data_IF_152990162105
#
_entry.id   IF_152990162105
#
_cell.length_a   1.000
_cell.length_b   1.000
_cell.length_c   1.000
_cell.angle_alpha   90.00
_cell.angle_beta   90.00
_cell.angle_gamma   90.00
#
_symmetry.space_group_name_H-M   'P 1'
#
loop_
_entity.id
_entity.type
_entity.pdbx_description
1 polymer ?
#
# COMPACT_ATOMS: atom_id res chain seq x y z
N UNK A 1 41.68 35.12 28.92
CA UNK A 1 41.68 33.65 28.68
C UNK A 1 40.74 33.19 30.07
N UNK A 2 39.60 33.42 29.84
CA UNK A 2 38.55 33.29 30.73
C UNK A 2 38.66 31.11 31.08
N UNK A 3 38.76 31.31 32.04
CA UNK A 3 39.11 29.85 32.90
C UNK A 3 37.91 29.34 32.42
N UNK A 4 38.19 27.71 31.73
CA UNK A 4 37.95 26.76 31.00
C UNK A 4 37.23 25.84 32.01
N UNK A 5 37.55 26.03 33.85
CA UNK A 5 37.65 25.59 34.62
C UNK A 5 36.42 25.72 35.73
N UNK A 6 35.53 26.71 35.23
CA UNK A 6 34.48 27.04 36.32
C UNK A 6 33.27 26.65 35.66
N UNK A 7 32.65 25.32 37.00
CA UNK A 7 31.38 24.85 36.11
C UNK A 7 29.98 25.78 36.38
N UNK A 8 30.04 27.14 36.84
CA UNK A 8 29.09 28.07 36.63
C UNK A 8 29.21 28.17 35.22
N UNK A 9 30.51 28.20 34.11
CA UNK A 9 30.51 28.80 32.49
C UNK A 9 30.75 27.70 32.02
N UNK A 10 29.53 26.68 31.82
CA UNK A 10 29.95 25.84 30.91
C UNK A 10 28.64 26.14 30.23
N UNK A 11 28.70 26.38 28.61
CA UNK A 11 27.79 26.62 27.73
C UNK A 11 26.52 25.73 27.42
N UNK A 12 27.15 24.31 27.85
CA UNK A 12 25.91 23.64 27.60
C UNK A 12 24.90 23.37 28.92
N UNK A 13 25.22 24.14 29.99
CA UNK A 13 24.72 23.78 31.10
C UNK A 13 23.27 24.68 30.51
N UNK A 14 22.28 24.16 29.98
CA UNK A 14 20.96 24.73 29.17
C UNK A 14 20.58 24.32 28.25
N UNK A 15 21.24 23.73 27.16
CA UNK A 15 21.41 23.26 25.74
C UNK A 15 20.42 22.64 25.84
N UNK A 16 20.12 21.42 26.84
CA UNK A 16 18.60 21.04 26.78
C UNK A 16 17.42 21.92 26.77
N UNK A 17 17.49 23.34 26.69
CA UNK A 17 16.33 24.05 26.36
C UNK A 17 15.82 24.47 25.28
N UNK A 18 16.26 23.45 23.98
CA UNK A 18 16.37 23.92 22.62
C UNK A 18 14.42 24.22 23.17
N UNK A 19 14.33 25.40 22.42
CA UNK A 19 12.80 26.18 22.07
C UNK A 19 13.13 25.52 20.44
N UNK A 20 11.80 24.44 20.73
CA UNK A 20 11.63 23.58 19.62
C UNK A 20 10.59 24.81 19.10
N UNK A 21 11.34 25.40 18.07
CA UNK A 21 10.38 25.96 16.60
C UNK A 21 9.70 24.64 16.05
N UNK A 22 8.77 24.11 15.99
CA UNK A 22 8.28 23.91 15.40
C UNK A 22 7.11 24.09 15.68
N UNK A 23 6.85 25.02 14.31
CA UNK A 23 5.28 25.79 13.99
C UNK A 23 4.58 25.55 14.42
N UNK A 24 3.87 24.62 15.23
CA UNK A 24 2.99 23.63 16.12
C UNK A 24 2.93 24.55 17.25
N UNK A 25 3.95 24.41 18.54
CA UNK A 25 4.32 25.13 19.47
C UNK A 25 3.71 26.31 19.40
N UNK A 26 3.96 27.29 18.46
CA UNK A 26 3.79 29.12 18.15
C UNK A 26 2.04 29.30 18.27
N UNK A 27 1.38 28.27 17.41
CA UNK A 27 0.07 28.04 17.23
C UNK A 27 -0.51 28.10 18.69
N UNK A 28 -0.42 27.02 19.38
CA UNK A 28 -0.52 26.63 20.75
C UNK A 28 -0.40 27.84 21.55
N UNK A 29 0.73 28.30 21.83
CA UNK A 29 1.58 29.44 22.87
C UNK A 29 -0.24 30.57 22.41
N UNK A 30 -0.05 30.72 21.01
CA UNK A 30 -0.70 31.97 21.22
C UNK A 30 -2.51 31.73 21.48
N UNK A 31 -3.06 30.35 21.81
CA UNK A 31 -4.20 30.03 21.83
C UNK A 31 -3.97 30.13 23.71
N UNK A 32 -3.39 29.83 24.28
CA UNK A 32 -3.28 29.58 26.02
C UNK A 32 -2.32 30.43 26.64
N UNK A 33 -2.06 32.08 25.66
CA UNK A 33 -1.69 33.02 27.32
C UNK A 33 -0.24 32.63 27.59
N UNK A 34 0.26 33.82 28.05
CA UNK A 34 1.59 33.53 28.98
C UNK A 34 1.87 32.94 29.95
N UNK A 35 1.80 30.99 30.31
CA UNK A 35 1.83 30.59 31.39
C UNK A 35 3.38 29.69 31.26
N UNK A 36 4.25 29.72 31.74
CA UNK A 36 5.57 29.24 31.97
C UNK A 36 5.22 27.40 32.57
N UNK A 37 4.40 27.00 32.24
CA UNK A 37 4.02 25.37 32.75
C UNK A 37 2.75 24.78 31.59
N UNK A 38 3.40 24.78 30.28
CA UNK A 38 2.51 24.62 29.18
C UNK A 38 2.72 22.58 29.10
N UNK A 39 3.87 22.35 29.55
CA UNK A 39 3.92 20.91 29.00
C UNK A 39 2.47 19.66 28.84
N UNK A 40 1.69 19.97 30.35
CA UNK A 40 0.63 19.11 30.21
C UNK A 40 -0.72 19.63 29.54
N UNK A 41 -0.67 20.86 29.27
CA UNK A 41 -2.11 21.22 28.62
C UNK A 41 -1.27 21.31 27.01
N UNK A 42 -0.75 21.92 26.62
CA UNK A 42 -0.04 21.22 25.19
C UNK A 42 -0.50 19.83 24.80
N UNK A 43 0.07 18.82 25.62
CA UNK A 43 0.20 17.75 25.55
C UNK A 43 -1.94 17.51 25.41
N UNK A 44 -2.48 18.34 26.16
CA UNK A 44 -4.12 17.92 25.66
C UNK A 44 -4.44 18.48 24.65
N UNK A 45 -3.82 19.65 23.90
CA UNK A 45 -4.46 20.46 22.87
C UNK A 45 -4.26 19.77 21.57
N UNK A 46 -3.32 18.41 21.81
CA UNK A 46 -2.66 17.72 20.51
C UNK A 46 -3.63 16.44 20.46
N UNK A 47 -3.37 16.00 21.67
CA UNK A 47 -4.21 14.65 21.62
C UNK A 47 -5.68 15.04 21.41
N UNK A 48 -6.16 15.63 22.13
CA UNK A 48 -8.00 15.49 21.87
C UNK A 48 -8.22 15.77 20.33
N UNK A 49 -8.23 16.79 19.85
CA UNK A 49 -8.28 16.34 17.95
C UNK A 49 -7.88 15.06 17.83
N UNK A 50 -6.36 14.87 17.76
CA UNK A 50 -5.75 13.82 17.45
C UNK A 50 -6.70 12.19 17.26
N UNK A 51 -7.97 12.16 18.57
CA UNK A 51 -8.11 11.12 19.66
C UNK A 51 -9.40 10.99 18.70
N UNK A 52 -9.88 12.29 18.78
CA UNK A 52 -11.51 12.60 17.61
C UNK A 52 -11.43 12.02 15.99
N UNK A 53 -9.87 12.24 15.83
CA UNK A 53 -10.17 12.17 14.15
C UNK A 53 -9.67 10.77 13.80
N UNK A 54 -8.89 9.98 15.09
CA UNK A 54 -8.40 8.39 14.95
C UNK A 54 -10.03 7.78 15.45
N UNK A 55 -11.04 8.36 16.33
CA UNK A 55 -12.06 7.61 16.19
C UNK A 55 -12.98 7.82 15.20
N UNK A 56 -13.11 8.61 14.47
CA UNK A 56 -13.77 9.15 13.09
C UNK A 56 -13.50 7.98 12.45
N UNK A 57 -12.08 7.89 11.76
CA UNK A 57 -11.85 7.08 10.65
C UNK A 57 -11.84 5.43 11.47
N UNK A 58 -12.01 4.97 12.36
CA UNK A 58 -11.95 3.82 13.02
C UNK A 58 -13.49 3.62 13.01
N UNK A 59 -14.48 4.47 13.33
CA UNK A 59 -15.50 4.13 13.16
C UNK A 59 -16.08 3.75 11.51
N UNK A 60 -15.32 4.36 10.82
CA UNK A 60 -15.76 4.65 9.39
C UNK A 60 -15.18 3.40 8.73
N UNK A 61 -13.96 2.75 8.98
CA UNK A 61 -13.42 1.75 9.31
C UNK A 61 -14.53 0.58 9.82
N UNK A 62 -14.61 0.48 10.77
CA UNK A 62 -15.84 -0.39 11.00
C UNK A 62 -16.98 -0.71 10.39
N UNK A 63 -17.59 0.77 10.05
CA UNK A 63 -18.59 0.30 9.29
C UNK A 63 -18.45 0.38 7.69
N UNK A 64 -17.39 0.52 6.87
CA UNK A 64 -17.21 -0.09 5.51
C UNK A 64 -16.42 -1.28 5.56
N UNK A 65 -15.71 -1.92 6.27
CA UNK A 65 -15.68 -3.32 6.63
C UNK A 65 -16.53 -4.16 6.55
N UNK A 66 -17.87 -4.07 7.24
CA UNK A 66 -18.99 -4.76 6.99
C UNK A 66 -19.93 -4.55 5.70
N UNK A 67 -20.07 -3.30 5.39
CA UNK A 67 -21.15 -3.14 4.35
C UNK A 67 -20.11 -3.13 2.93
N UNK A 68 -18.82 -3.21 3.14
CA UNK A 68 -18.07 -3.40 1.45
C UNK A 68 -16.73 -4.53 1.50
N UNK A 69 -17.36 -5.92 1.87
CA UNK A 69 -16.56 -6.92 1.74
C UNK A 69 -15.92 -6.98 0.44
N UNK A 70 -16.17 -6.58 -0.50
CA UNK A 70 -15.20 -6.46 -2.07
C UNK A 70 -14.50 -5.90 -2.07
N UNK A 71 -14.52 -4.71 -1.20
CA UNK A 71 -12.94 -3.86 -1.29
C UNK A 71 -12.21 -4.18 0.41
N UNK A 72 -12.53 -5.16 1.33
CA UNK A 72 -11.66 -5.14 2.73
C UNK A 72 -11.60 -6.43 2.59
N UNK A 73 -12.22 -7.56 2.31
CA UNK A 73 -12.19 -8.66 2.37
C UNK A 73 -11.96 -9.09 0.41
N UNK A 74 -10.83 -9.33 -0.71
CA UNK A 74 -11.56 -9.64 -1.20
C UNK A 74 -11.12 -11.23 -2.16
N UNK A 75 -9.69 -11.74 -1.10
CA UNK A 75 -9.39 -13.03 -0.55
C UNK A 75 -9.95 -14.04 -0.11
N UNK A 76 -11.54 -13.21 0.52
CA UNK A 76 -12.30 -14.08 1.17
C UNK A 76 -13.30 -14.98 0.71
N UNK A 77 -13.69 -14.15 -0.83
CA UNK A 77 -14.89 -14.62 -1.08
C UNK A 77 -14.75 -14.86 -2.81
N UNK A 78 -13.80 -14.60 -2.97
CA UNK A 78 -13.21 -14.80 -4.89
C UNK A 78 -14.03 -16.26 -4.97
N UNK A 79 -14.63 -16.39 -5.90
CA UNK A 79 -15.04 -17.93 -6.14
C UNK A 79 -14.08 -18.59 -7.19
N UNK A 80 -12.84 -17.65 -7.68
CA UNK A 80 -11.74 -18.19 -8.53
C UNK A 80 -10.64 -18.80 -7.87
N UNK A 81 -10.85 -18.37 -6.21
CA UNK A 81 -9.27 -18.57 -5.05
C UNK A 81 -9.97 -20.47 -4.49
N UNK A 82 -8.62 -20.72 -5.09
CA UNK A 82 -9.01 -22.21 -4.40
C UNK A 82 -9.02 -22.45 -2.82
N UNK A 83 -9.50 -23.16 -2.27
CA UNK A 83 -10.55 -22.75 -1.06
C UNK A 83 -9.36 -23.20 0.57
N UNK A 84 -7.79 -23.34 -0.41
CA UNK A 84 -6.69 -23.52 0.69
C UNK A 84 -6.28 -22.34 0.70
N UNK A 85 -6.18 -21.08 -0.23
CA UNK A 85 -5.73 -20.15 -0.81
C UNK A 85 -6.35 -18.72 -0.30
N UNK A 86 -7.75 -19.26 0.67
CA UNK A 86 -8.67 -18.26 1.05
C UNK A 86 -7.82 -17.81 2.19
N UNK A 87 -8.23 -16.86 2.55
CA UNK A 87 -7.98 -16.57 4.13
C UNK A 87 -8.91 -16.91 4.83
N UNK A 88 -9.15 -16.87 5.80
CA UNK A 88 -10.17 -17.25 6.84
C UNK A 88 -11.27 -16.33 7.13
N UNK A 89 -12.57 -16.54 7.00
CA UNK A 89 -13.74 -15.58 6.92
C UNK A 89 -13.65 -14.94 8.63
N UNK A 90 -13.29 -13.62 8.56
CA UNK A 90 -13.46 -13.12 10.19
C UNK A 90 -15.37 -12.88 9.65
N UNK A 91 -15.32 -12.46 11.34
CA UNK A 91 -17.22 -12.75 11.75
C UNK A 91 -17.41 -11.03 11.49
N UNK A 92 -18.48 -10.97 10.85
CA UNK A 92 -18.70 -9.52 10.75
C UNK A 92 -19.38 -8.74 12.41
N UNK A 93 -18.86 -9.01 13.39
CA UNK A 93 -19.02 -8.66 14.71
C UNK A 93 -18.47 -7.32 14.74
N UNK A 94 -18.94 -6.87 16.02
CA UNK A 94 -17.81 -5.44 15.58
C UNK A 94 -16.54 -5.19 15.86
N UNK A 95 -16.58 -5.88 17.35
CA UNK A 95 -15.19 -6.33 18.11
C UNK A 95 -14.84 -8.00 17.98
N UNK A 96 -15.91 -8.73 18.09
CA UNK A 96 -15.31 -9.74 17.85
C UNK A 96 -14.33 -10.53 17.23
N UNK A 97 -14.11 -9.70 15.69
CA UNK A 97 -13.61 -10.01 14.75
C UNK A 97 -11.39 -9.99 15.54
N UNK A 98 -11.80 -9.29 16.62
CA UNK A 98 -10.26 -9.27 17.05
C UNK A 98 -9.22 -10.37 17.20
N UNK A 99 -10.22 -10.60 18.15
CA UNK A 99 -9.96 -11.79 18.63
C UNK A 99 -9.36 -13.22 17.84
N UNK A 100 -10.48 -13.27 16.46
CA UNK A 100 -10.10 -14.36 15.89
C UNK A 100 -9.12 -14.02 14.67
N UNK A 101 -8.96 -12.75 14.51
CA UNK A 101 -7.41 -12.01 13.81
C UNK A 101 -6.24 -12.28 14.52
N UNK A 102 -6.43 -12.07 16.05
CA UNK A 102 -4.84 -12.46 16.83
C UNK A 102 -5.03 -13.81 16.83
N UNK A 103 -5.49 -14.75 16.59
CA UNK A 103 -5.48 -16.23 16.90
C UNK A 103 -4.90 -16.57 15.18
N UNK A 104 -4.54 -15.56 13.95
CA UNK A 104 -4.65 -16.09 12.96
C UNK A 104 -3.01 -16.37 13.13
N UNK A 105 -2.31 -17.63 12.82
CA UNK A 105 -1.15 -18.67 12.85
C UNK A 105 -0.11 -17.33 11.81
N UNK A 106 1.12 -17.51 12.28
CA UNK A 106 2.11 -16.66 11.51
C UNK A 106 2.78 -17.85 10.26
N UNK A 107 2.36 -18.69 10.41
CA UNK A 107 2.40 -19.92 8.93
C UNK A 107 1.42 -19.75 8.25
N UNK A 108 0.18 -19.86 8.32
CA UNK A 108 -0.88 -19.68 7.52
C UNK A 108 -0.61 -17.78 6.84
N UNK A 109 0.17 -17.01 7.48
CA UNK A 109 0.82 -15.62 6.92
C UNK A 109 1.31 -16.08 5.99
N UNK A 110 2.33 -16.59 6.34
CA UNK A 110 3.36 -16.88 4.92
C UNK A 110 3.31 -17.76 4.21
N UNK A 111 2.72 -18.25 4.56
CA UNK A 111 1.82 -19.69 2.92
C UNK A 111 0.55 -18.28 2.43
N UNK A 112 -0.37 -17.31 2.59
CA UNK A 112 -0.99 -16.64 1.86
C UNK A 112 -0.19 -15.28 1.84
N UNK A 113 0.21 -15.06 2.03
CA UNK A 113 1.40 -13.76 1.82
C UNK A 113 2.37 -13.61 0.99
N UNK A 114 2.85 -12.25 0.94
CA UNK A 114 4.48 -12.68 0.57
C UNK A 114 5.29 -12.94 1.79
N UNK A 115 6.73 -13.36 1.77
CA UNK A 115 7.41 -13.31 2.87
C UNK A 115 7.99 -12.07 3.04
N UNK A 116 7.77 -11.32 2.60
CA UNK A 116 8.39 -9.36 3.10
C UNK A 116 6.88 -9.39 3.80
N UNK A 117 6.07 -9.41 3.12
CA UNK A 117 4.18 -9.29 4.17
C UNK A 117 4.74 -9.91 5.28
N UNK A 118 5.42 -10.96 6.01
CA UNK A 118 5.26 -11.56 6.59
C UNK A 118 6.13 -11.31 7.81
N UNK A 119 7.48 -10.99 6.97
CA UNK A 119 8.73 -10.37 7.78
C UNK A 119 8.43 -8.51 8.64
N UNK A 120 7.31 -8.10 7.34
CA UNK A 120 7.01 -6.90 7.86
C UNK A 120 6.15 -6.90 9.11
N UNK A 121 5.30 -7.60 9.67
CA UNK A 121 4.29 -7.93 10.54
C UNK A 121 5.04 -8.36 11.83
N UNK A 122 6.60 -8.93 11.45
CA UNK A 122 7.14 -9.92 12.42
C UNK A 122 7.99 -8.34 12.74
N UNK A 123 8.52 -7.40 12.14
CA UNK A 123 9.27 -6.64 12.38
C UNK A 123 8.31 -5.36 13.35
N UNK A 124 7.22 -5.63 12.92
CA UNK A 124 6.21 -4.64 14.26
C UNK A 124 5.93 -5.33 15.30
N UNK A 125 5.61 -6.17 15.10
CA UNK A 125 5.64 -7.20 16.48
C UNK A 125 6.70 -6.64 17.46
N UNK A 126 7.57 -7.27 16.89
CA UNK A 126 9.30 -7.05 17.84
C UNK A 126 9.59 -5.44 17.96
N UNK A 127 9.56 -4.80 17.08
CA UNK A 127 8.93 -3.43 17.99
C UNK A 127 8.19 -3.31 18.91
N UNK A 128 6.83 -3.74 18.87
CA UNK A 128 5.95 -3.30 19.99
C UNK A 128 6.48 -4.01 21.03
N UNK A 129 6.94 -5.15 20.58
CA UNK A 129 7.81 -5.86 22.24
C UNK A 129 8.91 -5.48 22.65
N UNK A 130 9.63 -4.70 21.65
CA UNK A 130 11.28 -4.10 22.61
C UNK A 130 11.03 -2.60 23.48
N UNK A 131 9.41 -1.71 23.02
CA UNK A 131 9.06 -0.76 23.28
C UNK A 131 8.18 -1.12 24.52
N UNK A 132 7.51 -2.09 24.86
CA UNK A 132 6.75 -2.95 25.68
C UNK A 132 7.95 -3.54 26.57
N UNK A 133 8.97 -3.76 26.34
CA UNK A 133 9.74 -4.68 27.37
C UNK A 133 10.44 -3.07 27.92
N UNK A 134 10.79 -1.83 26.94
CA UNK A 134 11.67 -0.81 27.42
C UNK A 134 10.32 0.14 28.76
N UNK A 135 9.34 0.26 28.15
CA UNK A 135 8.52 0.70 28.95
C UNK A 135 8.54 -0.23 30.37
N UNK A 136 8.61 -1.51 30.71
CA UNK A 136 8.21 -2.12 31.47
C UNK A 136 9.97 -2.10 32.81
N UNK A 137 11.23 -1.74 31.95
CA UNK A 137 12.58 -1.85 32.56
C UNK A 137 12.63 -0.54 32.76
N UNK A 138 12.54 0.31 32.03
CA UNK A 138 12.84 1.85 32.37
C UNK A 138 11.72 2.25 33.43
N UNK A 139 10.46 2.39 33.43
CA UNK A 139 9.55 3.11 34.40
C UNK A 139 9.56 3.10 35.35
N UNK A 140 9.39 1.81 35.64
CA UNK A 140 9.91 1.46 37.60
C UNK A 140 10.60 1.72 37.96
N UNK A 141 11.65 2.04 37.37
CA UNK A 141 13.21 2.42 37.82
C UNK A 141 13.71 4.03 37.74
N UNK A 142 13.67 4.76 36.21
CA UNK A 142 13.39 5.98 36.22
C UNK A 142 12.62 7.22 36.80
N UNK A 143 11.41 6.89 36.70
CA UNK A 143 9.94 7.51 36.88
C UNK A 143 10.17 8.02 38.63
N UNK A 144 10.30 7.04 39.57
CA UNK A 144 10.92 7.39 40.52
C UNK A 144 12.27 8.26 40.92
N UNK A 145 13.15 8.07 40.31
CA UNK A 145 14.72 8.78 40.16
C UNK A 145 14.24 9.85 39.84
N UNK A 146 13.26 10.07 38.99
CA UNK A 146 13.00 11.28 38.12
C UNK A 146 12.30 12.30 39.16
N UNK A 147 11.20 11.95 39.75
CA UNK A 147 10.15 12.14 40.34
C UNK A 147 11.38 12.78 41.79
N UNK A 148 11.57 12.22 42.40
CA UNK A 148 12.48 12.42 43.71
C UNK A 148 14.14 13.31 43.39
N UNK A 149 13.79 13.70 41.95
CA UNK A 149 15.18 14.82 42.06
C UNK A 149 15.34 16.14 42.65
N UNK A 150 14.10 16.92 43.11
CA UNK A 150 14.24 17.39 43.83
C UNK A 150 14.91 19.40 43.14
N UNK A 151 14.58 19.02 41.81
CA UNK A 151 15.06 20.50 41.22
C UNK A 151 13.74 21.16 41.11
N UNK A 152 12.20 21.24 42.15
CA UNK A 152 10.85 21.70 41.61
C UNK A 152 10.43 22.05 40.43
N UNK A 153 10.98 21.18 39.50
CA UNK A 153 9.84 21.03 38.34
C UNK A 153 8.50 20.62 38.24
N UNK A 154 7.45 20.92 37.78
CA UNK A 154 6.35 20.59 38.20
C UNK A 154 5.88 19.87 36.64
N UNK A 155 4.81 19.06 36.64
CA UNK A 155 3.98 18.70 35.61
C UNK A 155 4.64 17.03 35.08
N UNK A 156 4.99 17.21 33.44
CA UNK A 156 5.92 16.53 33.03
C UNK A 156 7.58 16.61 33.15
N UNK A 157 7.59 18.29 33.14
CA UNK A 157 8.73 18.42 33.79
C UNK A 157 9.63 17.61 34.66
N UNK A 158 8.74 16.92 35.51
CA UNK A 158 9.54 15.92 37.05
C UNK A 158 9.73 14.90 36.28
N UNK A 159 9.01 14.36 35.26
CA UNK A 159 9.95 13.32 34.78
C UNK A 159 11.28 13.14 33.98
N UNK A 160 11.55 14.69 33.76
CA UNK A 160 13.05 15.11 33.02
C UNK A 160 13.92 14.47 33.67
N UNK A 161 15.43 14.53 32.91
CA UNK A 161 16.99 14.14 33.35
C UNK A 161 16.93 15.70 34.08
N UNK A 162 16.24 17.03 33.37
CA UNK A 162 16.76 17.84 34.21
C UNK A 162 16.21 18.50 35.91
N UNK A 163 15.57 17.40 36.41
CA UNK A 163 14.77 17.32 37.41
C UNK A 163 15.76 17.45 38.73
N UNK A 164 16.64 16.01 38.35
CA UNK A 164 17.80 15.25 39.11
C UNK A 164 18.69 16.72 39.65
N UNK A 165 18.82 16.47 41.35
CA UNK A 165 19.97 17.17 41.21
C UNK A 165 20.84 16.67 42.05
N UNK A 166 21.18 15.28 42.43
CA UNK A 166 22.23 14.53 42.76
C UNK A 166 22.85 13.94 41.77
N UNK A 167 24.37 14.28 41.48
CA UNK A 167 24.91 13.58 40.18
C UNK A 167 25.50 11.99 40.29
N UNK A 168 24.71 11.64 41.74
CA UNK A 168 25.06 10.01 41.85
C UNK A 168 23.77 9.39 40.99
N UNK A 169 22.43 10.18 40.62
CA UNK A 169 21.25 9.66 40.80
C UNK A 169 21.49 9.04 39.16
N UNK A 170 22.54 9.98 38.25
CA UNK A 170 22.48 10.00 36.99
C UNK A 170 23.83 8.48 36.43
N UNK A 171 24.18 7.99 37.70
CA UNK A 171 24.54 6.67 37.14
C UNK A 171 23.74 5.69 36.85
N UNK A 172 22.70 5.80 37.63
CA UNK A 172 21.67 4.79 37.12
C UNK A 172 20.85 5.11 35.52
N UNK A 173 20.88 6.30 34.80
CA UNK A 173 20.47 6.45 34.51
C UNK A 173 21.33 5.72 32.43
N UNK A 174 23.04 6.25 33.18
CA UNK A 174 24.12 4.99 32.14
C UNK A 174 23.62 3.37 32.34
N UNK A 175 23.45 3.30 33.60
CA UNK A 175 23.28 1.52 33.92
C UNK A 175 21.99 1.10 33.07
N UNK A 176 21.24 2.08 33.59
CA UNK A 176 19.74 1.18 32.73
C UNK A 176 19.76 1.25 31.13
N UNK A 177 20.25 2.32 30.51
CA UNK A 177 21.00 2.84 28.94
C UNK A 177 22.17 1.71 28.76
N UNK A 178 22.71 1.15 29.38
CA UNK A 178 23.65 -0.10 28.91
C UNK A 178 22.85 -1.13 28.88
N UNK A 179 22.10 -1.05 30.10
CA UNK A 179 21.44 -2.80 29.77
C UNK A 179 20.48 -2.83 29.08
N UNK A 180 19.52 -1.54 28.87
CA UNK A 180 18.36 -1.49 28.07
C UNK A 180 18.95 -1.78 26.33
N UNK A 181 20.12 -0.35 25.52
CA UNK A 181 20.85 -0.84 24.33
C UNK A 181 21.16 -2.66 24.02
N UNK A 182 21.89 -3.14 25.61
CA UNK A 182 22.39 -4.36 24.70
C UNK A 182 20.87 -5.66 24.85
N UNK A 183 19.98 -5.15 25.40
CA UNK A 183 19.05 -5.98 25.33
C UNK A 183 18.32 -5.72 23.81
N UNK A 184 17.88 -4.35 23.79
CA UNK A 184 18.16 -3.90 22.16
C UNK A 184 18.40 -5.11 21.21
N UNK A 185 20.30 -4.65 21.29
CA UNK A 185 20.93 -5.14 20.30
C UNK A 185 21.14 -6.64 20.30
N UNK A 186 20.85 -7.04 21.37
CA UNK A 186 20.68 -8.57 21.44
C UNK A 186 19.07 -9.12 20.46
N UNK A 187 18.18 -8.58 20.60
CA UNK A 187 16.71 -8.64 20.18
C UNK A 187 17.09 -8.54 18.66
N UNK A 188 17.81 -7.74 17.63
CA UNK A 188 18.36 -7.05 16.20
C UNK A 188 19.19 -8.13 16.11
N UNK A 189 20.37 -8.47 16.58
CA UNK A 189 20.98 -10.42 16.33
C UNK A 189 20.25 -11.34 16.67
N UNK A 190 19.26 -11.66 17.24
CA UNK A 190 18.50 -12.63 17.43
C UNK A 190 17.26 -12.51 16.00
N UNK A 191 16.64 -11.64 16.08
CA UNK A 191 15.74 -11.45 14.66
C UNK A 191 16.84 -11.36 13.49
N UNK A 192 18.37 -10.72 13.16
CA UNK A 192 18.70 -11.01 11.92
C UNK A 192 18.84 -12.78 11.53
N UNK A 193 19.34 -13.11 12.51
CA UNK A 193 19.51 -14.34 12.10
C UNK A 193 18.66 -15.40 12.24
N UNK A 194 17.04 -14.98 12.44
CA UNK A 194 15.76 -15.32 12.42
C UNK A 194 15.85 -15.24 10.87
N UNK A 195 15.98 -14.04 10.34
CA UNK A 195 15.77 -13.55 8.90
C UNK A 195 16.71 -14.37 8.23
N UNK A 196 17.74 -14.25 8.16
CA UNK A 196 18.40 -15.31 6.91
C UNK A 196 18.35 -16.67 7.19
N UNK A 197 17.69 -17.33 8.08
CA UNK A 197 17.25 -18.79 8.03
C UNK A 197 16.74 -18.68 6.87
N UNK A 198 15.23 -17.88 7.71
CA UNK A 198 13.99 -18.04 6.98
C UNK A 198 13.91 -17.41 5.73
N UNK A 199 14.78 -16.80 5.21
CA UNK A 199 15.23 -16.05 4.11
C UNK A 199 15.61 -17.96 3.20
N UNK A 200 16.86 -18.16 3.64
CA UNK A 200 17.02 -19.48 3.08
C UNK A 200 16.35 -20.24 2.91
N UNK A 201 15.69 -20.71 3.59
CA UNK A 201 14.82 -21.85 4.32
C UNK A 201 13.66 -21.47 3.17
N UNK A 202 13.14 -20.63 2.65
CA UNK A 202 12.01 -20.00 1.98
C UNK A 202 12.62 -19.77 0.31
N UNK A 203 13.94 -19.34 0.24
CA UNK A 203 14.18 -19.56 -1.28
C UNK A 203 14.30 -20.90 -1.79
N UNK A 204 14.85 -21.57 -1.13
CA UNK A 204 15.54 -23.16 -0.77
C UNK A 204 13.80 -24.08 -1.29
N UNK A 205 12.88 -23.60 -0.88
CA UNK A 205 11.40 -24.36 -1.21
C UNK A 205 11.37 -24.59 -2.50
N UNK A 206 10.77 -25.99 -3.04
CA UNK A 206 10.26 -26.59 -4.34
C UNK A 206 9.49 -25.55 -4.83
N UNK A 207 8.45 -24.41 -4.11
CA UNK A 207 7.44 -23.38 -4.37
C UNK A 207 7.89 -22.85 -4.82
N UNK A 208 8.92 -22.16 -4.73
CA UNK A 208 9.62 -20.63 -4.71
C UNK A 208 10.73 -20.96 -5.65
N UNK A 209 11.63 -22.17 -5.63
CA UNK A 209 12.72 -23.03 -6.62
C UNK A 209 11.93 -23.13 -8.07
N UNK A 210 10.71 -23.63 -8.63
CA UNK A 210 9.85 -24.06 -9.58
C UNK A 210 9.32 -23.11 -10.25
N UNK A 211 8.97 -21.51 -9.62
CA UNK A 211 9.14 -20.21 -9.89
C UNK A 211 9.84 -19.86 -11.16
N UNK A 212 9.34 -19.02 -12.15
CA UNK A 212 9.64 -18.72 -13.61
C UNK A 212 10.80 -17.64 -13.09
N UNK A 213 10.60 -16.88 -12.16
CA UNK A 213 11.51 -15.89 -11.94
C UNK A 213 12.70 -16.34 -10.87
N UNK A 214 12.71 -17.88 -10.36
CA UNK A 214 14.05 -17.94 -10.15
C UNK A 214 14.76 -18.73 -10.81
N UNK A 215 14.46 -18.89 -12.16
CA UNK A 215 15.04 -19.79 -12.93
C UNK A 215 15.29 -18.93 -14.06
N UNK A 216 14.52 -17.87 -14.80
CA UNK A 216 14.87 -16.90 -14.99
C UNK A 216 16.22 -15.95 -14.74
N UNK A 217 17.30 -15.22 -15.84
CA UNK A 217 18.11 -14.49 -15.42
C UNK A 217 18.19 -13.26 -16.89
N UNK A 218 18.31 -12.35 -15.99
CA UNK A 218 18.74 -11.25 -16.44
C UNK A 218 19.58 -10.83 -17.17
N UNK A 219 20.30 -10.95 -18.78
CA UNK A 219 21.43 -10.16 -19.10
C UNK A 219 21.12 -8.89 -19.53
N UNK A 220 22.02 -7.96 -18.87
CA UNK A 220 21.93 -6.76 -19.69
C UNK A 220 23.65 -6.30 -20.38
N UNK A 221 23.09 -4.97 -21.19
CA UNK A 221 24.57 -4.62 -22.25
C UNK A 221 24.68 -6.17 -23.09
N UNK A 222 24.47 -6.72 -23.81
CA UNK A 222 24.91 -7.84 -24.84
C UNK A 222 25.16 -6.70 -25.83
N UNK A 223 26.51 -7.35 -26.50
CA UNK A 223 27.03 -6.37 -27.45
C UNK A 223 26.11 -7.18 -28.87
N UNK A 224 25.91 -6.54 -29.80
CA UNK A 224 24.82 -6.67 -30.63
C UNK A 224 25.65 -7.99 -31.52
N UNK A 225 26.83 -8.57 -31.66
CA UNK A 225 27.02 -9.33 -32.46
C UNK A 225 26.60 -10.92 -31.70
N UNK A 226 26.43 -10.83 -30.19
CA UNK A 226 25.48 -11.83 -29.56
C UNK A 226 24.22 -11.50 -29.45
N UNK A 227 23.46 -10.57 -30.28
CA UNK A 227 21.64 -10.61 -29.59
C UNK A 227 21.13 -11.63 -31.29
N UNK A 228 21.95 -13.19 -30.93
CA UNK A 228 21.10 -13.66 -32.16
C UNK A 228 21.32 -15.56 -31.23
N UNK A 229 20.10 -15.93 -30.89
CA UNK A 229 19.66 -17.06 -30.58
C UNK A 229 20.62 -17.79 -30.55
N UNK A 230 20.86 -18.07 -31.50
CA UNK A 230 21.95 -19.14 -32.28
C UNK A 230 23.41 -19.13 -31.53
N UNK A 231 23.91 -17.76 -31.39
CA UNK A 231 25.40 -17.84 -30.95
C UNK A 231 25.03 -17.93 -29.52
N UNK A 232 23.93 -17.26 -28.91
CA UNK A 232 23.75 -17.12 -27.33
C UNK A 232 23.71 -19.22 -26.64
N UNK A 233 23.16 -19.88 -27.53
CA UNK A 233 23.06 -21.42 -27.15
C UNK A 233 24.67 -21.58 -27.38
N UNK A 234 25.87 -21.25 -28.63
CA UNK A 234 26.99 -21.87 -28.69
C UNK A 234 27.56 -21.73 -27.00
N UNK A 235 27.27 -20.12 -26.78
CA UNK A 235 27.73 -19.27 -25.65
C UNK A 235 27.97 -20.18 -24.18
N UNK A 236 26.58 -20.23 -24.00
CA UNK A 236 25.54 -21.31 -22.71
C UNK A 236 25.43 -22.46 -23.01
N UNK A 237 25.49 -23.07 -23.68
CA UNK A 237 25.51 -24.63 -24.19
C UNK A 237 23.90 -24.96 -23.41
N UNK A 238 23.53 -26.30 -23.86
CA UNK A 238 22.50 -26.72 -23.18
C UNK A 238 21.78 -27.19 -22.29
N UNK A 239 22.03 -26.01 -21.41
CA UNK A 239 21.41 -25.76 -19.94
C UNK A 239 20.30 -25.09 -19.93
N UNK A 240 20.72 -24.09 -21.53
CA UNK A 240 19.66 -23.57 -22.22
C UNK A 240 17.79 -24.07 -22.92
N UNK A 241 16.97 -23.82 -21.85
CA UNK A 241 15.97 -24.57 -22.19
C UNK A 241 14.84 -23.17 -22.84
N UNK A 242 15.22 -22.30 -22.83
CA UNK A 242 14.33 -20.57 -23.57
C UNK A 242 14.93 -19.38 -23.39
N UNK A 243 15.76 -18.59 -24.54
CA UNK A 243 16.22 -17.38 -24.49
C UNK A 243 14.57 -16.16 -25.22
N UNK A 244 14.73 -15.40 -24.57
CA UNK A 244 14.10 -14.07 -24.90
C UNK A 244 14.92 -12.73 -25.40
N UNK A 245 14.68 -12.76 -26.41
CA UNK A 245 15.83 -11.21 -26.78
C UNK A 245 14.22 -9.60 -26.44
N UNK A 246 15.19 -9.31 -26.00
CA UNK A 246 14.32 -7.78 -25.60
C UNK A 246 13.91 -7.10 -27.22
N UNK A 247 13.15 -6.64 -27.19
CA UNK A 247 12.48 -5.63 -28.48
C UNK A 247 12.40 -4.27 -27.82
N UNK A 248 12.05 -3.17 -28.63
CA UNK A 248 12.14 -2.18 -28.10
C UNK A 248 10.13 -1.90 -28.70
N UNK A 249 9.56 -1.98 -27.56
CA UNK A 249 8.03 -2.22 -28.14
C UNK A 249 7.42 -1.00 -26.79
N UNK A 250 8.00 0.11 -27.22
CA UNK A 250 7.42 1.09 -26.53
C UNK A 250 6.21 1.65 -27.12
N UNK A 251 6.28 1.98 -28.67
CA UNK A 251 5.17 2.38 -29.34
C UNK A 251 3.90 1.05 -29.06
N UNK A 252 4.27 0.22 -29.39
CA UNK A 252 3.47 -0.95 -29.56
C UNK A 252 2.39 -1.30 -27.68
N UNK A 253 2.88 -0.83 -26.81
CA UNK A 253 2.66 -0.64 -25.57
C UNK A 253 1.66 0.32 -25.35
N UNK A 254 2.05 1.30 -26.09
CA UNK A 254 1.30 3.05 -26.21
C UNK A 254 0.19 2.56 -27.36
N UNK A 255 -0.01 2.23 -28.03
CA UNK A 255 -0.94 1.80 -28.84
C UNK A 255 -1.91 0.46 -27.94
N UNK A 256 -1.57 0.12 -27.27
CA UNK A 256 -2.58 -1.19 -26.55
C UNK A 256 -3.15 -0.89 -25.84
N UNK A 257 -2.20 0.61 -24.60
CA UNK A 257 -3.17 1.17 -23.46
C UNK A 257 -3.83 2.09 -24.25
N UNK A 258 -4.13 2.86 -25.71
CA UNK A 258 -4.94 3.34 -26.07
C UNK A 258 -6.06 2.33 -26.62
N UNK A 259 -5.86 1.39 -27.14
CA UNK A 259 -6.83 0.37 -27.37
C UNK A 259 -7.87 0.06 -25.97
N UNK A 260 -6.88 -0.12 -25.03
CA UNK A 260 -7.72 -1.18 -23.67
C UNK A 260 -8.85 0.34 -23.72
N UNK A 261 -8.38 1.52 -23.31
CA UNK A 261 -9.04 2.81 -23.06
C UNK A 261 -10.14 3.04 -23.71
N UNK A 262 -9.85 2.65 -24.74
CA UNK A 262 -11.00 3.19 -26.10
C UNK A 262 -11.99 1.62 -26.27
N UNK A 263 -11.60 0.30 -25.88
CA UNK A 263 -12.45 -0.60 -25.40
C UNK A 263 -13.51 -0.20 -24.20
N UNK A 264 -12.47 0.24 -22.67
CA UNK A 264 -13.38 0.68 -21.74
C UNK A 264 -14.86 1.79 -22.02
N UNK A 265 -14.07 2.60 -22.99
CA UNK A 265 -14.97 3.83 -23.18
C UNK A 265 -16.32 3.22 -23.67
N UNK A 266 -16.11 2.46 -24.72
CA UNK A 266 -17.35 1.61 -25.35
C UNK A 266 -18.10 1.02 -24.97
N UNK A 267 -17.42 -0.23 -24.21
CA UNK A 267 -18.41 -0.70 -22.79
C UNK A 267 -18.85 0.12 -22.26
N UNK A 268 -18.63 1.46 -21.45
CA UNK A 268 -19.25 2.50 -20.83
C UNK A 268 -20.62 2.83 -21.41
N UNK A 269 -20.03 3.56 -22.83
CA UNK A 269 -20.80 3.77 -23.40
C UNK A 269 -22.05 3.20 -23.96
N UNK A 270 -21.86 1.65 -24.11
CA UNK A 270 -22.81 0.95 -24.27
C UNK A 270 -23.31 0.19 -23.16
N UNK A 271 -23.41 -0.19 -22.12
CA UNK A 271 -23.62 -0.08 -20.81
C UNK A 271 -24.31 1.11 -19.99
N UNK A 272 -24.19 2.37 -21.09
CA UNK A 272 -25.18 3.71 -20.96
C UNK A 272 -26.52 3.73 -21.86
N UNK A 273 -25.83 3.00 -22.55
CA UNK A 273 -27.53 2.60 -23.58
C UNK A 273 -28.08 1.18 -23.44
N UNK A 274 -27.84 0.21 -22.72
CA UNK A 274 -28.21 -0.66 -22.16
C UNK A 274 -28.75 0.00 -21.26
N UNK A 275 -28.83 0.59 -19.65
CA UNK A 275 -29.23 1.09 -18.67
C UNK A 275 -30.39 1.98 -19.37
N UNK A 276 -30.44 2.82 -20.33
CA UNK A 276 -31.27 3.75 -20.75
C UNK A 276 -32.49 3.18 -20.90
N UNK A 277 -32.12 1.86 -22.23
CA UNK A 277 -33.17 1.09 -22.80
C UNK A 277 -33.53 0.43 -21.50
N UNK A 278 -33.19 -0.04 -20.43
CA UNK A 278 -33.98 -1.01 -19.51
C UNK A 278 -34.95 0.26 -18.51
N UNK A 279 -34.61 1.36 -18.57
CA UNK A 279 -35.32 2.34 -17.53
C UNK A 279 -36.53 2.64 -18.38
N UNK A 280 -36.12 3.30 -20.04
CA UNK A 280 -37.38 3.06 -20.69
C UNK A 280 -38.47 1.94 -21.10
N UNK A 281 -37.84 0.92 -21.00
CA UNK A 281 -38.88 -0.60 -21.00
C UNK A 281 -39.29 -0.81 -20.07
N UNK A 282 -39.09 -0.42 -18.09
CA UNK A 282 -39.83 -0.46 -17.11
C UNK A 282 -40.62 0.73 -17.15
N UNK A 283 -40.58 1.65 -17.46
CA UNK A 283 -41.52 2.88 -17.16
C UNK A 283 -42.51 2.37 -18.35
N UNK A 284 -42.44 2.16 -19.30
CA UNK A 284 -43.66 1.22 -20.29
C UNK A 284 -44.54 0.19 -19.92
N UNK A 285 -43.49 -0.79 -19.37
CA UNK A 285 -43.81 -2.16 -18.21
C UNK A 285 -45.22 -1.26 -17.44
N UNK A 286 -44.47 -0.42 -16.20
CA UNK A 286 -45.55 0.18 -15.47
C UNK A 286 -46.71 1.27 -15.78
N UNK A 287 -46.73 1.80 -16.92
CA UNK A 287 -47.85 2.59 -18.11
C UNK A 287 -48.52 1.23 -18.27
N UNK A 288 -48.67 -0.06 -18.30
CA UNK A 288 -49.62 -1.14 -18.80
C UNK A 288 -49.50 -0.91 -20.22
N UNK A 289 -48.46 -0.12 -21.53
CA UNK A 289 -48.15 -0.58 -22.66
C UNK A 289 -47.96 -1.73 -23.12
N UNK A 290 -47.94 -2.85 -22.33
CA UNK A 290 -48.04 -3.94 -22.87
C UNK A 290 -49.53 -5.04 -22.94
N UNK A 291 -49.86 -5.10 -24.13
CA UNK A 291 -50.74 -6.13 -24.45
C UNK A 291 -50.23 -7.58 -24.47
N UNK A 292 -50.54 -8.48 -24.11
CA UNK A 292 -49.87 -9.85 -23.79
C UNK A 292 -50.11 -10.73 -24.71
N UNK A 293 -49.52 -10.28 -26.16
CA UNK A 293 -49.68 -10.96 -27.66
C UNK A 293 -48.16 -10.65 -28.46
N UNK A 294 -47.28 -9.98 -27.77
CA UNK A 294 -46.27 -9.51 -29.10
C UNK A 294 -45.20 -10.74 -27.79
N UNK A 295 -44.67 -11.50 -28.91
CA UNK A 295 -43.72 -12.49 -28.79
C UNK A 295 -41.90 -11.73 -27.86
N UNK A 296 -42.31 -12.01 -26.99
CA UNK A 296 -40.77 -11.65 -25.85
C UNK A 296 -39.92 -11.93 -26.46
N UNK A 297 -39.41 -12.65 -27.73
CA UNK A 297 -38.61 -13.52 -28.56
C UNK A 297 -37.96 -13.29 -29.85
N UNK A 298 -39.23 -11.89 -30.34
CA UNK A 298 -39.14 -11.83 -31.99
C UNK A 298 -38.13 -10.23 -31.36
N UNK A 299 -36.63 -11.12 -32.15
CA UNK A 299 -35.68 -9.81 -33.02
C UNK A 299 -36.42 -8.99 -33.80
N UNK A 300 -37.22 -9.28 -34.74
CA UNK A 300 -37.86 -8.08 -35.44
C UNK A 300 -39.12 -7.60 -35.26
N UNK A 301 -39.10 -7.38 -34.02
CA UNK A 301 -40.50 -6.53 -33.25
C UNK A 301 -39.80 -5.11 -32.30
N UNK A 302 -39.56 -3.74 -33.59
CA UNK A 302 -38.52 -2.98 -32.95
C UNK A 302 -40.23 -2.30 -32.13
N UNK A 303 -40.05 -2.59 -31.04
CA UNK A 303 -41.15 -1.78 -29.79
C UNK A 303 -41.15 -0.43 -30.02
N UNK A 304 -42.16 0.16 -30.04
CA UNK A 304 -42.48 1.40 -29.85
C UNK A 304 -41.58 2.32 -29.27
N UNK A 305 -41.27 1.64 -27.68
CA UNK A 305 -40.71 2.60 -26.61
C UNK A 305 -39.65 2.19 -27.03
N UNK A 306 -38.98 1.74 -28.06
CA UNK A 306 -37.37 1.80 -28.74
C UNK A 306 -36.61 3.18 -29.10
N UNK A 307 -37.40 3.40 -29.91
CA UNK A 307 -37.90 4.98 -30.39
C UNK A 307 -37.32 6.38 -29.65
N UNK A 308 -37.84 6.17 -28.24
CA UNK A 308 -37.88 7.00 -27.22
C UNK A 308 -36.30 6.83 -26.49
N UNK A 309 -35.54 5.65 -26.77
CA UNK A 309 -34.12 5.28 -26.23
C UNK A 309 -33.03 6.44 -27.15
N UNK A 310 -32.73 7.54 -26.83
CA UNK A 310 -31.38 8.67 -27.23
C UNK A 310 -30.16 7.44 -27.16
N UNK A 311 -29.18 7.48 -28.11
CA UNK A 311 -27.74 7.13 -27.97
C UNK A 311 -26.97 8.23 -27.29
N UNK A 312 -26.19 7.47 -26.93
CA UNK A 312 -24.78 8.76 -25.82
C UNK A 312 -24.03 9.17 -27.15
N UNK A 313 -24.01 10.54 -27.05
CA UNK A 313 -23.07 11.39 -27.87
C UNK A 313 -22.16 12.14 -27.33
N UNK A 314 -20.92 12.36 -27.76
CA UNK A 314 -20.23 13.12 -26.91
C UNK A 314 -19.31 14.24 -28.46
N UNK A 315 -18.79 15.17 -27.77
CA UNK A 315 -17.86 16.15 -28.31
C UNK A 315 -16.64 16.28 -28.72
N UNK A 316 -16.13 15.59 -30.21
CA UNK A 316 -14.61 15.30 -30.33
C UNK A 316 -13.72 16.57 -29.90
N UNK A 317 -13.95 17.94 -29.61
CA UNK A 317 -13.58 18.64 -29.05
C UNK A 317 -14.19 19.86 -28.25
N UNK A 318 -14.01 20.98 -27.89
CA UNK A 318 -14.98 21.44 -26.42
C UNK A 318 -16.09 22.22 -27.47
N UNK A 319 -15.67 22.41 -28.61
CA UNK A 319 -16.45 23.14 -29.70
C UNK A 319 -16.74 21.99 -30.82
N UNK A 320 -16.28 20.94 -30.91
CA UNK A 320 -17.06 20.60 -32.15
C UNK A 320 -18.36 19.98 -32.18
N UNK A 321 -18.46 19.15 -33.66
CA UNK A 321 -19.58 18.44 -33.66
C UNK A 321 -20.08 17.55 -32.53
N UNK A 322 -21.20 17.27 -31.96
CA UNK A 322 -21.71 16.41 -31.78
C UNK A 322 -22.11 14.35 -32.26
N UNK A 323 -21.24 13.62 -32.12
CA UNK A 323 -21.14 12.19 -33.13
C UNK A 323 -21.71 11.24 -31.68
N UNK A 324 -21.95 10.23 -32.54
CA UNK A 324 -22.57 8.95 -31.50
C UNK A 324 -21.49 8.60 -31.31
N UNK A 325 -21.16 8.49 -29.65
CA UNK A 325 -20.16 7.70 -28.86
C UNK A 325 -19.42 6.26 -29.61
N UNK A 326 -20.41 5.34 -29.28
CA UNK A 326 -20.49 4.19 -29.82
C UNK A 326 -19.88 4.29 -31.36
N UNK A 327 -20.43 4.84 -32.29
CA UNK A 327 -20.52 4.19 -33.87
C UNK A 327 -18.62 5.02 -34.10
N UNK A 328 -17.81 6.02 -33.14
CA UNK A 328 -16.51 6.69 -33.28
C UNK A 328 -15.97 5.94 -32.85
N UNK A 329 -16.24 5.02 -30.96
CA UNK A 329 -15.72 4.36 -30.29
C UNK A 329 -14.86 3.03 -31.42
N UNK A 330 -15.99 2.30 -31.67
CA UNK A 330 -15.94 1.31 -32.47
C UNK A 330 -14.87 1.51 -34.26
N UNK A 331 -14.56 2.55 -34.77
CA UNK A 331 -14.41 2.33 -35.43
C UNK A 331 -12.60 3.31 -35.56
N UNK A 332 -12.71 4.19 -34.61
CA UNK A 332 -11.46 4.41 -33.36
C UNK A 332 -10.30 3.35 -33.26
N UNK A 333 -10.99 1.90 -32.56
CA UNK A 333 -10.60 0.90 -32.04
C UNK A 333 -10.57 0.12 -33.35
N UNK A 334 -10.97 0.26 -34.43
CA UNK A 334 -10.87 -1.21 -35.31
C UNK A 334 -9.77 -0.28 -36.40
N UNK A 335 -9.33 1.14 -36.41
CA UNK A 335 -7.87 1.52 -36.83
C UNK A 335 -6.83 1.12 -36.04
N UNK A 336 -6.78 1.39 -34.60
CA UNK A 336 -5.90 1.09 -33.35
C UNK A 336 -5.74 -0.15 -33.22
N UNK A 337 -6.48 -0.91 -33.53
CA UNK A 337 -6.22 -3.20 -33.39
C UNK A 337 -5.87 -3.44 -34.47
N UNK A 338 -6.34 -2.43 -35.85
CA UNK A 338 -5.32 -2.93 -36.77
C UNK A 338 -3.58 -2.25 -36.58
N UNK A 339 -3.42 -1.07 -36.45
CA UNK A 339 -2.13 -0.48 -36.24
C UNK A 339 -1.65 -1.64 -35.24
N UNK A 340 -1.87 -2.04 -34.01
CA UNK A 340 -0.85 -2.79 -33.08
C UNK A 340 -0.58 -4.51 -33.53
N UNK A 341 -1.47 -4.85 -34.54
CA UNK A 341 -1.31 -6.19 -35.08
C UNK A 341 -0.46 -5.73 -36.22
N UNK A 342 -0.51 -5.03 -36.55
CA UNK A 342 0.78 -4.72 -37.59
C UNK A 342 2.19 -4.64 -36.71
N UNK A 343 1.90 -3.94 -35.76
CA UNK A 343 3.24 -3.64 -35.01
C UNK A 343 3.60 -4.94 -34.03
N UNK A 344 2.49 -5.36 -33.83
CA UNK A 344 3.06 -7.59 -33.27
C UNK A 344 3.22 -8.44 -34.35
N UNK A 345 3.37 -8.24 -35.67
CA UNK A 345 3.22 -9.25 -36.51
C UNK A 345 5.09 -8.69 -36.81
N UNK A 346 5.41 -7.57 -37.12
CA UNK A 346 6.44 -7.00 -37.49
C UNK A 346 7.25 -7.29 -35.75
N UNK A 347 7.02 -7.33 -34.83
CA UNK A 347 7.55 -7.76 -33.33
C UNK A 347 7.75 -9.98 -33.60
N UNK A 348 7.07 -10.35 -34.45
CA UNK A 348 7.30 -11.43 -34.51
C UNK A 348 8.01 -11.90 -35.51
N UNK A 349 8.51 -11.36 -36.53
CA UNK A 349 8.86 -11.34 -38.00
C UNK A 349 10.49 -11.34 -37.18
N UNK A 350 10.71 -10.39 -36.18
CA UNK A 350 12.29 -10.08 -35.80
C UNK A 350 12.41 -8.54 -36.29
N UNK A 351 11.67 -7.93 -37.04
CA UNK A 351 12.23 -6.62 -37.70
C UNK A 351 12.28 -5.67 -36.77
N UNK A 352 12.13 -5.87 -35.44
CA UNK A 352 11.80 -4.87 -34.43
C UNK A 352 13.26 -4.22 -33.89
N UNK A 353 13.77 -2.99 -33.42
CA UNK A 353 14.55 -3.23 -32.92
C UNK A 353 14.68 -3.91 -31.99
N UNK A 354 16.20 -4.18 -31.54
CA UNK A 354 15.94 -4.95 -30.59
C UNK A 354 17.29 -4.47 -29.29
N UNK A 355 16.68 -4.62 -28.02
CA UNK A 355 17.46 -4.30 -26.69
C UNK A 355 18.98 -4.85 -26.98
N UNK A 356 19.48 -4.06 -25.85
CA UNK A 356 20.76 -4.69 -25.17
C UNK A 356 20.64 -5.83 -24.03
N UNK A 357 18.87 -5.85 -24.08
CA UNK A 357 18.91 -7.23 -22.93
C UNK A 357 18.19 -8.21 -23.31
N UNK A 358 18.82 -9.25 -22.77
CA UNK A 358 17.97 -10.71 -22.80
C UNK A 358 17.80 -11.51 -21.49
N UNK A 359 16.35 -12.02 -21.60
CA UNK A 359 15.77 -13.06 -20.34
C UNK A 359 16.24 -14.53 -20.75
N UNK A 360 17.09 -15.53 -20.22
CA UNK A 360 16.75 -16.80 -20.37
C UNK A 360 16.96 -17.77 -19.17
#
# INVERSE_FOLDING_TARGET
>A
MSNLTDPNNDPNVGSSRGDASSTSGDVVSGLTGDTSSSSSSALLMTFLPALFYAMFWIALFLIFRRTQKRWYAPRSHLPDLADHEKSPELPSGWVNWIGDFLKIEDNHVLHTSSLDGYLFLRFLRVLCAICFTGCVLTWPILFPIHATGGNGNTQLDILSFSNVKDPNKYYANVILACVYFTFVFYVVVRESLYYTNLRQAYLNSPAYASRISSRTVLFMSVPPDYRNEKKLRQVFGESIQRIWITSDCKELIKLVDERDKLAFRLEASETKLIRRANKVRTEATKKGEFGSDTCLDCESSNPAWSRQVKRPTHRLKFFGKKVDSIHQYREELSKVTGEVENLQRKHQEGDAKQLSALFY
#
